data_IF_121041470248
#
_entry.id   IF_121041470248
#
_cell.length_a   1.000
_cell.length_b   1.000
_cell.length_c   1.000
_cell.angle_alpha   90.00
_cell.angle_beta   90.00
_cell.angle_gamma   90.00
#
_symmetry.space_group_name_H-M   'P 1'
#
loop_
_entity.id
_entity.type
_entity.pdbx_description
1 polymer ?
#
# COMPACT_ATOMS: atom_id res chain seq x y z
N UNK A 1 -19.71 -21.40 0.43
CA UNK A 1 -20.86 -20.64 0.23
C UNK A 1 -20.14 -19.36 0.74
N UNK A 2 -20.65 -18.12 0.90
CA UNK A 2 -19.99 -17.07 1.34
C UNK A 2 -20.97 -16.91 2.91
N UNK A 3 -20.35 -16.42 3.94
CA UNK A 3 -21.31 -15.94 5.20
C UNK A 3 -21.96 -15.37 5.30
N UNK A 4 -22.34 -14.17 4.23
CA UNK A 4 -22.75 -13.44 3.68
C UNK A 4 -24.20 -14.76 3.57
N UNK A 5 -24.23 -15.42 2.89
CA UNK A 5 -25.32 -16.31 2.73
C UNK A 5 -26.15 -16.76 4.07
N UNK A 6 -25.49 -16.57 4.89
CA UNK A 6 -26.42 -17.40 6.45
C UNK A 6 -27.20 -16.04 7.29
N UNK A 7 -26.47 -14.87 6.50
CA UNK A 7 -27.14 -13.49 7.26
C UNK A 7 -28.61 -13.30 6.31
N UNK A 8 -29.39 -13.19 7.49
CA UNK A 8 -31.14 -13.15 6.55
C UNK A 8 -31.68 -12.45 8.13
N UNK A 9 -32.71 -11.86 7.10
CA UNK A 9 -34.06 -10.99 8.45
C UNK A 9 -34.58 -11.38 9.38
N UNK A 10 -34.94 -12.83 8.79
CA UNK A 10 -35.88 -13.66 10.06
C UNK A 10 -35.07 -14.83 10.39
N UNK A 11 -35.36 -14.41 12.12
CA UNK A 11 -34.96 -15.55 13.15
C UNK A 11 -34.89 -16.87 12.58
N UNK A 12 -33.16 -17.37 12.47
CA UNK A 12 -33.64 -18.98 12.47
C UNK A 12 -33.12 -19.42 11.27
N UNK A 13 -33.22 -18.38 10.06
CA UNK A 13 -33.13 -18.95 8.81
C UNK A 13 -31.51 -19.52 8.82
N UNK A 14 -31.19 -19.00 8.87
CA UNK A 14 -29.44 -18.47 8.90
C UNK A 14 -28.59 -20.08 9.67
N UNK A 15 -29.18 -20.06 10.56
CA UNK A 15 -29.21 -21.55 11.95
C UNK A 15 -29.90 -23.02 11.13
N UNK A 16 -30.77 -22.75 10.15
CA UNK A 16 -31.11 -23.98 9.43
C UNK A 16 -30.09 -23.97 8.07
N UNK A 17 -29.89 -23.37 7.55
CA UNK A 17 -29.28 -23.27 6.19
C UNK A 17 -27.57 -23.46 6.35
N UNK A 18 -26.99 -23.56 8.11
CA UNK A 18 -25.48 -23.75 8.59
C UNK A 18 -25.90 -25.68 8.78
N UNK A 19 -27.45 -25.67 9.44
CA UNK A 19 -27.50 -27.37 9.59
C UNK A 19 -27.68 -28.11 8.40
N UNK A 20 -28.28 -27.53 6.81
CA UNK A 20 -28.60 -28.04 5.76
C UNK A 20 -26.71 -28.21 5.42
N UNK A 21 -26.19 -27.40 5.33
CA UNK A 21 -24.98 -27.57 4.81
C UNK A 21 -24.29 -28.34 5.63
N UNK A 22 -24.23 -28.72 6.41
CA UNK A 22 -23.31 -29.81 7.30
C UNK A 22 -23.83 -31.21 7.64
N UNK A 23 -25.17 -30.84 7.08
CA UNK A 23 -26.22 -32.38 7.01
C UNK A 23 -25.64 -32.90 5.32
N UNK A 24 -25.50 -31.95 4.21
CA UNK A 24 -24.90 -32.13 3.18
C UNK A 24 -23.59 -32.45 2.83
N UNK A 25 -22.74 -31.82 3.88
CA UNK A 25 -21.36 -32.77 3.64
C UNK A 25 -21.03 -34.02 4.14
N UNK A 26 -22.05 -34.30 5.19
CA UNK A 26 -21.79 -35.64 6.03
C UNK A 26 -22.35 -36.36 4.98
N UNK A 27 -23.81 -36.31 4.17
CA UNK A 27 -24.11 -37.10 2.94
C UNK A 27 -23.06 -37.38 2.01
N UNK A 28 -21.81 -36.22 1.94
CA UNK A 28 -21.08 -36.75 0.78
C UNK A 28 -19.61 -36.96 1.27
N UNK A 29 -19.25 -37.16 2.01
CA UNK A 29 -18.22 -37.20 2.64
C UNK A 29 -17.71 -38.74 1.80
N UNK A 30 -15.89 -37.95 1.61
CA UNK A 30 -15.20 -37.40 1.97
C UNK A 30 -15.26 -35.79 1.27
N UNK A 31 -15.28 -35.14 1.79
CA UNK A 31 -16.17 -33.70 1.39
C UNK A 31 -14.91 -32.66 1.76
N UNK A 32 -14.98 -31.38 1.19
CA UNK A 32 -14.42 -30.02 2.32
C UNK A 32 -15.60 -29.43 2.05
N UNK A 33 -16.06 -28.58 3.21
CA UNK A 33 -16.75 -26.88 3.28
C UNK A 33 -15.98 -26.11 3.57
N UNK A 34 -16.05 -25.03 2.36
CA UNK A 34 -15.64 -23.90 2.54
C UNK A 34 -16.56 -22.75 2.35
N UNK A 35 -16.05 -21.63 3.44
CA UNK A 35 -17.10 -20.69 3.70
C UNK A 35 -16.16 -19.09 3.90
N UNK A 36 -16.08 -18.55 2.62
CA UNK A 36 -15.85 -17.52 2.62
C UNK A 36 -16.28 -15.81 3.54
N UNK A 37 -15.78 -15.02 3.65
CA UNK A 37 -16.23 -14.23 4.39
C UNK A 37 -16.73 -14.60 5.94
N UNK A 38 -16.31 -15.04 6.60
CA UNK A 38 -16.51 -15.82 7.69
C UNK A 38 -16.88 -14.63 8.98
N UNK A 39 -16.60 -13.54 8.69
CA UNK A 39 -16.59 -12.17 10.01
C UNK A 39 -18.02 -11.66 9.47
N UNK A 40 -18.84 -11.83 8.42
CA UNK A 40 -20.11 -11.70 8.26
C UNK A 40 -20.96 -12.53 9.27
N UNK A 41 -20.61 -13.70 9.74
CA UNK A 41 -21.53 -14.71 10.76
C UNK A 41 -20.72 -14.77 12.22
N UNK A 42 -19.31 -14.86 12.15
CA UNK A 42 -18.51 -15.24 13.46
C UNK A 42 -17.90 -14.12 14.24
N UNK A 43 -18.48 -13.01 13.82
CA UNK A 43 -18.46 -11.68 14.71
C UNK A 43 -18.16 -12.07 16.59
N UNK A 44 -17.63 -11.94 17.26
CA UNK A 44 -17.83 -11.58 18.35
C UNK A 44 -18.79 -10.57 19.01
N UNK A 45 -19.18 -10.90 20.61
CA UNK A 45 -20.44 -10.51 20.84
C UNK A 45 -20.36 -8.58 21.31
N UNK A 46 -20.41 -7.87 20.57
CA UNK A 46 -20.21 -6.67 21.23
C UNK A 46 -21.57 -6.10 21.53
N UNK A 47 -21.56 -5.15 22.35
CA UNK A 47 -22.71 -4.49 22.99
C UNK A 47 -23.45 -3.45 21.77
N UNK A 48 -23.68 -4.05 20.67
CA UNK A 48 -24.87 -3.10 20.23
C UNK A 48 -26.17 -3.04 19.99
N UNK A 49 -26.54 -2.26 20.46
CA UNK A 49 -28.25 -2.19 20.47
C UNK A 49 -28.65 -2.17 19.23
N UNK A 50 -29.52 -3.66 18.89
CA UNK A 50 -30.59 -3.54 17.38
C UNK A 50 -30.71 -4.72 17.19
N UNK A 51 -32.15 -5.39 16.94
CA UNK A 51 -32.36 -6.65 16.43
C UNK A 51 -32.04 -7.03 15.93
N UNK A 52 -30.94 -6.70 15.05
CA UNK A 52 -30.28 -7.70 13.92
C UNK A 52 -28.89 -8.78 14.88
N UNK A 53 -28.74 -8.96 16.04
CA UNK A 53 -27.77 -9.41 16.79
C UNK A 53 -28.21 -10.97 17.06
N UNK A 54 -29.45 -11.10 17.60
CA UNK A 54 -30.07 -12.26 17.57
C UNK A 54 -29.79 -13.48 16.89
N UNK A 55 -30.32 -13.19 15.09
CA UNK A 55 -30.15 -14.35 14.29
C UNK A 55 -29.03 -14.39 14.00
N UNK A 56 -27.86 -13.76 14.38
CA UNK A 56 -26.50 -13.88 14.12
C UNK A 56 -25.81 -14.90 15.01
N UNK A 57 -25.91 -14.31 16.49
CA UNK A 57 -25.53 -15.25 17.22
C UNK A 57 -25.99 -16.49 17.22
N UNK A 58 -27.73 -16.85 16.77
CA UNK A 58 -28.18 -17.81 16.80
C UNK A 58 -27.40 -18.98 15.91
N UNK A 59 -27.06 -18.42 14.47
CA UNK A 59 -25.77 -19.01 13.49
C UNK A 59 -24.61 -18.95 13.83
N UNK A 60 -24.51 -18.21 14.60
CA UNK A 60 -22.98 -18.86 15.19
C UNK A 60 -23.03 -19.28 15.70
N UNK A 61 -23.97 -19.91 16.92
CA UNK A 61 -24.03 -20.84 18.16
C UNK A 61 -24.19 -22.19 16.93
N UNK A 62 -25.34 -22.19 16.03
CA UNK A 62 -25.49 -23.23 15.17
C UNK A 62 -23.89 -23.69 14.32
N UNK A 63 -23.11 -22.83 13.92
CA UNK A 63 -22.36 -23.28 13.39
C UNK A 63 -21.11 -23.93 14.09
N UNK A 64 -21.33 -23.36 15.17
CA UNK A 64 -20.21 -23.96 17.08
C UNK A 64 -20.64 -25.70 17.07
N UNK A 65 -21.95 -25.57 17.19
CA UNK A 65 -22.85 -27.23 17.62
C UNK A 65 -21.86 -28.02 16.35
N UNK A 66 -22.64 -27.77 15.09
CA UNK A 66 -22.42 -28.52 13.85
C UNK A 66 -20.62 -29.08 13.78
N UNK A 67 -19.88 -27.87 14.06
CA UNK A 67 -18.78 -28.31 14.37
C UNK A 67 -17.73 -29.49 15.32
N UNK A 68 -18.50 -29.02 16.48
CA UNK A 68 -18.70 -29.82 17.77
C UNK A 68 -19.31 -31.13 17.53
N UNK A 69 -19.74 -30.96 16.55
CA UNK A 69 -20.96 -32.33 16.28
C UNK A 69 -19.97 -33.18 15.22
N UNK A 70 -18.68 -32.75 14.52
CA UNK A 70 -18.00 -34.17 13.63
C UNK A 70 -17.15 -34.87 14.56
N UNK A 71 -17.91 -36.05 14.69
CA UNK A 71 -17.06 -37.10 15.12
C UNK A 71 -15.75 -37.48 14.38
N UNK A 72 -14.76 -37.89 15.39
CA UNK A 72 -13.53 -38.57 14.63
C UNK A 72 -13.40 -39.20 13.66
N UNK A 73 -14.62 -39.74 12.95
CA UNK A 73 -14.95 -40.77 11.65
C UNK A 73 -15.65 -39.87 10.44
N UNK A 74 -15.97 -38.32 10.83
CA UNK A 74 -16.12 -38.01 9.62
C UNK A 74 -15.30 -37.63 8.37
N UNK A 75 -14.85 -37.92 7.19
CA UNK A 75 -13.97 -37.48 6.47
C UNK A 75 -14.19 -36.16 5.92
N UNK A 76 -14.84 -34.86 6.65
CA UNK A 76 -15.35 -33.66 6.35
C UNK A 76 -14.20 -32.77 6.79
N UNK A 77 -13.57 -31.71 5.93
CA UNK A 77 -12.93 -30.59 6.44
C UNK A 77 -13.64 -29.43 6.43
N UNK A 78 -13.29 -28.82 7.51
CA UNK A 78 -14.48 -27.39 7.46
C UNK A 78 -13.09 -26.08 7.08
N UNK A 79 -12.96 -25.69 6.32
CA UNK A 79 -12.29 -24.44 5.62
C UNK A 79 -12.67 -23.12 5.78
N UNK A 80 -12.74 -22.13 6.23
CA UNK A 80 -13.14 -20.63 5.96
C UNK A 80 -11.96 -19.54 5.75
N UNK A 81 -12.71 -18.68 5.41
CA UNK A 81 -11.92 -17.32 5.02
C UNK A 81 -12.40 -16.04 5.26
N UNK A 82 -11.57 -15.37 6.38
CA UNK A 82 -11.64 -13.63 6.99
C UNK A 82 -10.01 -12.50 6.29
N UNK A 83 -10.98 -11.54 5.67
CA UNK A 83 -10.10 -10.68 6.03
C UNK A 83 -9.97 -9.72 7.14
N UNK A 84 -11.24 -10.53 8.05
CA UNK A 84 -10.67 -9.69 9.66
C UNK A 84 -11.19 -10.38 10.21
N UNK A 85 -9.81 -11.12 10.85
CA UNK A 85 -9.74 -12.39 11.42
C UNK A 85 -9.54 -11.18 13.43
N UNK A 86 -9.34 -10.03 13.57
CA UNK A 86 -9.59 -9.56 14.24
C UNK A 86 -11.06 -9.36 15.37
N UNK A 87 -11.94 -9.34 14.37
CA UNK A 87 -13.36 -9.47 14.82
C UNK A 87 -14.12 -10.88 15.20
N UNK A 88 -13.51 -11.98 14.70
CA UNK A 88 -14.34 -13.04 14.93
C UNK A 88 -14.07 -13.93 16.55
N UNK A 89 -14.70 -13.96 17.00
CA UNK A 89 -15.46 -14.81 18.35
C UNK A 89 -14.36 -16.08 18.70
N UNK A 90 -13.18 -15.58 19.32
CA UNK A 90 -12.82 -16.26 20.08
C UNK A 90 -13.09 -18.07 19.92
N UNK A 91 -14.52 -18.39 20.44
CA UNK A 91 -14.68 -19.91 20.35
C UNK A 91 -14.74 -20.61 19.10
N UNK A 92 -15.06 -19.50 17.69
CA UNK A 92 -14.53 -20.36 16.70
C UNK A 92 -12.58 -20.49 16.76
N UNK A 93 -12.04 -20.34 17.45
CA UNK A 93 -10.91 -20.16 17.05
C UNK A 93 -9.85 -21.50 18.38
N UNK A 94 -10.99 -22.11 19.01
CA UNK A 94 -10.92 -23.06 20.07
C UNK A 94 -10.25 -24.22 19.38
N UNK A 95 -9.66 -25.27 19.60
CA UNK A 95 -9.27 -26.36 19.05
C UNK A 95 -10.53 -27.72 18.85
N UNK A 96 -9.96 -28.48 17.81
CA UNK A 96 -11.81 -28.98 17.46
C UNK A 96 -13.01 -28.48 16.82
N UNK A 97 -12.01 -27.21 16.10
CA UNK A 97 -12.82 -26.33 14.77
C UNK A 97 -12.13 -25.58 14.24
N UNK A 98 -11.61 -24.39 14.17
CA UNK A 98 -10.73 -23.94 13.14
C UNK A 98 -9.62 -23.52 14.23
N UNK A 99 -9.15 -25.08 14.15
CA UNK A 99 -7.43 -25.16 14.96
C UNK A 99 -6.30 -24.48 14.45
N UNK A 100 -6.51 -24.59 12.65
CA UNK A 100 -5.36 -24.23 12.32
C UNK A 100 -5.39 -22.94 11.52
N UNK A 101 -4.60 -21.76 11.48
CA UNK A 101 -4.34 -20.42 11.08
C UNK A 101 -3.87 -20.51 10.08
N UNK A 102 -3.69 -19.98 8.81
CA UNK A 102 -3.23 -19.72 7.92
C UNK A 102 -2.93 -18.21 7.35
N UNK A 103 -2.23 -17.35 7.22
CA UNK A 103 -2.42 -15.91 6.97
C UNK A 103 -1.16 -16.08 5.50
N UNK A 104 -2.23 -15.64 4.61
CA UNK A 104 -2.07 -15.02 2.88
C UNK A 104 -1.65 -13.80 3.59
N UNK A 105 0.17 -13.76 3.13
CA UNK A 105 0.27 -12.46 2.82
C UNK A 105 0.54 -11.99 1.59
N UNK A 106 0.98 -10.68 1.49
CA UNK A 106 1.20 -10.16 -0.05
C UNK A 106 1.86 -10.51 -0.71
N UNK A 107 1.94 -11.00 -1.98
CA UNK A 107 3.19 -11.86 -2.50
C UNK A 107 4.34 -10.79 -2.82
N UNK A 108 5.69 -11.70 -2.77
CA UNK A 108 6.86 -11.19 -2.98
C UNK A 108 7.33 -10.94 -4.17
N UNK A 109 8.47 -10.74 -4.72
CA UNK A 109 9.04 -10.27 -6.15
C UNK A 109 8.72 -11.42 -6.82
N UNK A 110 8.83 -12.83 -6.42
CA UNK A 110 9.13 -14.22 -7.07
C UNK A 110 7.45 -14.29 -7.34
N UNK A 111 7.41 -14.32 -6.47
CA UNK A 111 5.42 -15.05 -6.63
C UNK A 111 4.59 -14.09 -7.77
N UNK A 112 4.78 -12.34 -7.50
CA UNK A 112 4.26 -11.40 -8.22
C UNK A 112 4.52 -11.93 -9.39
N UNK A 113 6.00 -12.22 -10.07
CA UNK A 113 6.21 -12.54 -11.08
C UNK A 113 5.61 -13.84 -11.68
N UNK A 114 5.18 -14.80 -10.52
CA UNK A 114 4.67 -15.79 -11.03
C UNK A 114 3.27 -15.93 -11.13
N UNK A 115 2.53 -14.86 -10.19
CA UNK A 115 1.17 -14.24 -10.56
C UNK A 115 1.31 -13.56 -11.93
N UNK A 116 1.74 -12.99 -12.12
CA UNK A 116 1.51 -12.10 -13.86
C UNK A 116 2.17 -13.33 -14.86
N UNK A 117 2.98 -14.18 -14.54
CA UNK A 117 2.87 -15.46 -15.71
C UNK A 117 1.52 -15.74 -15.39
N UNK A 118 1.01 -16.21 -14.78
CA UNK A 118 -0.09 -17.11 -15.13
C UNK A 118 -1.57 -16.45 -15.59
N UNK A 119 -1.54 -14.67 -15.20
CA UNK A 119 -2.30 -13.93 -15.37
C UNK A 119 -2.32 -13.82 -17.09
N UNK A 120 -1.14 -13.82 -17.41
CA UNK A 120 -0.34 -13.56 -18.62
C UNK A 120 -0.98 -14.29 -20.20
N UNK A 121 -0.66 -15.86 -19.67
CA UNK A 121 -1.34 -16.71 -20.33
C UNK A 121 -2.57 -16.43 -21.53
N UNK A 122 -3.63 -16.10 -20.93
CA UNK A 122 -4.78 -15.50 -21.67
C UNK A 122 -4.70 -14.01 -22.83
N UNK A 123 -3.46 -13.41 -22.58
CA UNK A 123 -3.21 -12.29 -23.70
C UNK A 123 -2.13 -12.52 -24.12
N UNK A 124 -1.94 -11.77 -25.67
CA UNK A 124 -0.77 -11.67 -26.31
C UNK A 124 0.56 -10.89 -25.93
N UNK A 125 1.57 -11.20 -24.99
CA UNK A 125 2.62 -10.19 -24.69
C UNK A 125 3.20 -10.00 -26.02
N UNK A 126 3.96 -8.93 -26.27
CA UNK A 126 5.18 -8.59 -27.08
C UNK A 126 6.58 -9.37 -26.48
N UNK A 127 7.54 -9.25 -26.77
CA UNK A 127 8.68 -10.28 -26.36
C UNK A 127 9.79 -9.57 -26.06
N UNK A 128 9.38 -7.82 -26.20
CA UNK A 128 10.06 -6.96 -25.29
C UNK A 128 9.51 -6.93 -23.64
N UNK A 129 8.53 -7.68 -23.67
CA UNK A 129 7.98 -7.25 -22.03
C UNK A 129 8.68 -8.39 -21.12
N UNK A 130 9.46 -8.03 -20.29
CA UNK A 130 10.22 -8.39 -19.01
C UNK A 130 9.34 -8.24 -17.39
N UNK A 131 8.57 -9.10 -17.38
CA UNK A 131 7.73 -9.59 -15.93
C UNK A 131 8.32 -9.24 -14.82
N UNK A 132 9.75 -10.31 -15.00
CA UNK A 132 10.11 -9.54 -13.34
C UNK A 132 10.63 -8.08 -13.43
N UNK A 133 10.71 -7.22 -14.12
CA UNK A 133 10.80 -5.80 -14.28
C UNK A 133 9.50 -5.17 -13.36
N UNK A 134 8.22 -5.98 -14.20
CA UNK A 134 6.76 -5.40 -13.55
C UNK A 134 6.43 -5.66 -12.10
N UNK A 135 6.46 -7.07 -11.96
CA UNK A 135 7.21 -7.66 -10.13
C UNK A 135 7.90 -6.51 -9.45
N UNK A 136 9.19 -6.32 -10.14
CA UNK A 136 9.57 -5.57 -8.99
C UNK A 136 9.05 -3.96 -8.84
N UNK A 137 8.22 -3.60 -9.99
CA UNK A 137 7.25 -2.11 -10.21
C UNK A 137 6.12 -2.01 -9.49
N UNK A 138 5.99 -3.43 -8.84
CA UNK A 138 4.63 -3.61 -8.04
C UNK A 138 4.84 -3.61 -6.66
N UNK A 139 5.43 -2.82 -6.02
CA UNK A 139 5.46 -3.70 -4.40
C UNK A 139 3.89 -3.39 -3.83
N UNK A 140 3.96 -4.43 -3.10
CA UNK A 140 2.41 -4.53 -2.42
C UNK A 140 1.08 -4.87 -2.91
N UNK A 141 1.61 -4.93 -4.40
CA UNK A 141 0.54 -5.47 -4.96
C UNK A 141 -0.17 -6.90 -4.68
N UNK A 142 -1.50 -7.33 -4.53
CA UNK A 142 -2.28 -8.81 -4.52
C UNK A 142 -2.36 -9.07 -5.56
N UNK A 143 -2.26 -10.42 -5.57
CA UNK A 143 -2.66 -11.06 -6.70
C UNK A 143 -4.05 -10.55 -7.55
N UNK A 144 -5.05 -9.76 -7.13
CA UNK A 144 -6.20 -9.23 -7.63
C UNK A 144 -5.33 -8.20 -8.38
N UNK A 145 -4.34 -7.08 -7.63
CA UNK A 145 -3.90 -5.88 -8.43
C UNK A 145 -2.88 -6.43 -9.22
N UNK A 146 -2.89 -7.53 -9.63
CA UNK A 146 -1.50 -7.83 -10.49
C UNK A 146 -2.77 -8.79 -11.80
N UNK A 147 -3.63 -9.06 -11.76
CA UNK A 147 -4.85 -9.52 -12.82
C UNK A 147 -5.11 -8.06 -13.19
N UNK A 148 -5.39 -7.24 -12.74
CA UNK A 148 -6.22 -6.14 -12.99
C UNK A 148 -4.91 -5.28 -13.91
N UNK A 149 -3.22 -5.68 -13.74
CA UNK A 149 -2.42 -4.39 -14.00
C UNK A 149 -2.37 -5.35 -15.60
N UNK A 150 -2.78 -6.79 -15.75
CA UNK A 150 -2.30 -7.20 -16.93
C UNK A 150 -4.01 -6.80 -17.78
N UNK A 151 -4.76 -6.99 -17.14
CA UNK A 151 -5.96 -6.28 -17.57
C UNK A 151 -5.95 -5.22 -18.37
N UNK A 152 -5.55 -4.10 -17.79
CA UNK A 152 -5.32 -2.59 -18.03
C UNK A 152 -4.20 -2.37 -18.89
N UNK A 153 -3.52 -3.23 -18.77
CA UNK A 153 -2.16 -3.44 -20.09
C UNK A 153 -2.93 -3.60 -21.58
N UNK A 154 -3.91 -4.71 -21.61
CA UNK A 154 -4.81 -5.14 -22.53
C UNK A 154 -5.55 -3.95 -23.42
N UNK A 155 -6.23 -3.26 -22.16
CA UNK A 155 -6.91 -2.74 -22.93
C UNK A 155 -6.41 -1.05 -23.20
N UNK A 156 -5.18 -1.14 -22.82
CA UNK A 156 -4.28 0.11 -23.77
C UNK A 156 -3.94 -0.19 -24.78
N UNK A 157 -3.43 -1.42 -24.96
CA UNK A 157 -2.78 -1.67 -25.99
C UNK A 157 -4.66 -1.74 -27.17
N UNK A 158 -4.89 -2.34 -27.02
CA UNK A 158 -6.30 -2.71 -27.56
C UNK A 158 -6.85 -0.94 -28.07
N UNK A 159 -6.86 -0.08 -27.43
CA UNK A 159 -6.94 1.42 -27.82
C UNK A 159 -6.36 2.17 -28.68
N UNK A 160 -5.06 1.37 -28.89
CA UNK A 160 -3.74 1.61 -29.38
C UNK A 160 -3.75 0.97 -30.88
N UNK A 161 -4.86 0.42 -30.70
CA UNK A 161 -5.39 -0.62 -31.76
C UNK A 161 -4.00 -1.86 -32.44
N UNK A 162 -3.15 -2.14 -31.12
CA UNK A 162 -1.94 -3.13 -30.90
C UNK A 162 -2.77 -4.53 -31.29
N UNK A 163 -2.00 -5.19 -31.67
CA UNK A 163 -2.58 -6.73 -31.52
C UNK A 163 -1.86 -7.68 -30.37
N UNK A 164 -1.08 -6.93 -29.81
CA UNK A 164 0.04 -7.65 -28.92
C UNK A 164 0.42 -6.30 -27.66
N UNK A 165 0.73 -6.89 -26.45
CA UNK A 165 0.79 -5.64 -25.43
C UNK A 165 2.21 -5.60 -25.37
N UNK A 166 3.17 -4.15 -25.71
CA UNK A 166 3.93 -3.98 -25.68
C UNK A 166 4.01 -3.53 -24.36
N UNK A 167 5.88 -3.35 -23.24
CA UNK A 167 6.17 -2.88 -22.32
C UNK A 167 5.91 -1.45 -21.33
N UNK A 168 5.55 -0.61 -23.10
CA UNK A 168 5.28 0.58 -23.05
C UNK A 168 3.87 0.83 -22.20
N UNK A 169 2.71 -0.42 -22.41
CA UNK A 169 1.40 -0.36 -21.89
C UNK A 169 1.37 -1.03 -20.37
N UNK A 170 1.93 -1.85 -19.95
CA UNK A 170 2.23 -2.56 -18.92
C UNK A 170 3.07 -0.97 -18.03
N UNK A 171 3.77 -0.44 -18.45
CA UNK A 171 4.03 0.66 -17.43
C UNK A 171 3.34 2.06 -17.25
N UNK A 172 2.34 2.29 -18.57
CA UNK A 172 1.07 2.93 -18.65
C UNK A 172 0.17 2.50 -17.24
N UNK A 173 -0.12 1.02 -17.91
CA UNK A 173 -1.66 0.71 -16.85
C UNK A 173 -0.70 0.69 -15.41
N UNK A 174 -0.02 0.38 -14.75
CA UNK A 174 1.05 0.38 -13.49
C UNK A 174 0.46 1.88 -13.75
N UNK A 175 0.86 2.56 -13.98
CA UNK A 175 1.21 4.32 -13.84
C UNK A 175 -0.43 5.09 -13.53
N UNK A 176 -1.48 4.18 -14.59
CA UNK A 176 -2.54 4.34 -14.15
C UNK A 176 -3.52 3.90 -12.91
N UNK A 177 -2.70 2.99 -12.41
CA UNK A 177 -3.46 2.00 -11.35
C UNK A 177 -2.76 2.73 -9.85
N UNK A 178 -1.92 3.20 -10.22
CA UNK A 178 -0.96 3.67 -8.61
C UNK A 178 -1.40 5.27 -8.47
N UNK A 179 -0.82 5.80 -9.85
CA UNK A 179 -1.25 7.49 -9.61
C UNK A 179 -2.37 7.98 -10.54
N UNK A 180 -3.52 7.20 -11.40
CA UNK A 180 -4.81 7.61 -11.72
C UNK A 180 -4.12 7.91 -13.59
N UNK A 181 -5.65 8.34 -13.85
CA UNK A 181 -5.58 9.00 -15.42
C UNK A 181 -4.47 9.83 -15.59
N UNK A 182 -4.04 10.06 -16.66
CA UNK A 182 -2.84 10.84 -17.11
C UNK A 182 -3.98 12.03 -17.81
N UNK A 183 -4.05 13.21 -16.99
CA UNK A 183 -4.21 14.75 -17.03
C UNK A 183 -3.98 15.30 -18.69
N UNK A 184 -4.45 14.25 -20.04
CA UNK A 184 -3.09 15.25 -20.87
C UNK A 184 -3.80 16.41 -21.63
N UNK A 185 -5.27 16.57 -21.13
CA UNK A 185 -6.17 17.62 -21.61
C UNK A 185 -5.84 19.13 -20.43
N UNK A 186 -5.02 19.17 -19.67
CA UNK A 186 -5.13 19.92 -18.51
C UNK A 186 -3.89 21.31 -19.39
N UNK A 187 -4.53 22.22 -19.49
CA UNK A 187 -3.33 23.21 -19.85
C UNK A 187 -2.88 23.71 -18.82
N UNK A 188 -1.70 23.50 -19.22
CA UNK A 188 -0.83 23.65 -17.61
C UNK A 188 0.61 25.06 -18.29
N UNK A 189 0.44 26.07 -18.07
CA UNK A 189 0.99 27.54 -18.23
C UNK A 189 2.68 26.50 -18.42
N UNK A 190 3.25 27.32 -19.07
CA UNK A 190 5.05 27.22 -19.14
C UNK A 190 5.64 27.03 -17.91
N UNK A 191 5.39 28.66 -17.24
CA UNK A 191 5.87 28.61 -15.51
C UNK A 191 5.46 27.67 -14.69
N UNK A 192 4.12 26.97 -15.00
CA UNK A 192 3.68 25.96 -13.60
C UNK A 192 4.70 24.48 -14.53
N UNK A 193 4.55 24.73 -15.18
CA UNK A 193 5.40 23.32 -16.07
C UNK A 193 6.82 23.48 -15.84
N UNK A 194 8.11 24.57 -15.67
CA UNK A 194 8.95 24.80 -15.32
C UNK A 194 8.87 24.56 -13.60
N UNK A 195 7.76 25.16 -12.71
CA UNK A 195 8.13 24.60 -11.46
C UNK A 195 7.71 23.43 -10.71
N UNK A 196 7.07 22.78 -12.02
CA UNK A 196 6.64 20.79 -11.46
C UNK A 196 8.25 20.28 -11.76
N UNK A 197 8.58 20.64 -13.00
CA UNK A 197 9.83 20.61 -13.18
C UNK A 197 11.13 20.57 -12.61
N UNK A 198 11.36 21.67 -12.14
CA UNK A 198 11.93 21.83 -10.49
C UNK A 198 12.07 20.97 -9.40
N UNK A 199 10.85 21.03 -9.11
CA UNK A 199 10.46 20.04 -7.78
C UNK A 199 10.48 18.64 -8.38
N UNK A 200 10.19 17.99 -9.07
CA UNK A 200 10.21 16.39 -9.38
C UNK A 200 12.29 16.43 -9.97
N UNK A 201 12.52 17.66 -10.69
CA UNK A 201 13.95 17.15 -10.34
C UNK A 201 14.97 17.48 -9.40
N UNK A 202 14.26 18.10 -8.27
CA UNK A 202 14.84 17.73 -6.83
C UNK A 202 14.76 16.37 -6.63
N UNK A 203 13.51 15.70 -6.29
CA UNK A 203 13.29 14.42 -5.59
C UNK A 203 14.32 13.77 -6.72
N UNK A 204 14.26 13.36 -7.85
CA UNK A 204 15.25 12.61 -9.12
C UNK A 204 16.74 12.84 -8.50
N UNK A 205 17.10 14.05 -8.37
CA UNK A 205 18.61 13.86 -8.50
C UNK A 205 18.70 13.34 -6.72
N UNK A 206 18.18 13.37 -5.69
CA UNK A 206 18.41 13.20 -4.21
C UNK A 206 18.69 11.54 -4.46
N UNK A 207 17.72 10.79 -5.47
CA UNK A 207 17.86 9.21 -5.52
C UNK A 207 19.70 8.78 -6.23
N UNK A 208 19.93 10.13 -6.53
CA UNK A 208 21.80 9.48 -7.10
C UNK A 208 22.28 9.93 -5.83
N UNK A 209 22.54 10.84 -5.45
CA UNK A 209 23.65 11.18 -4.23
C UNK A 209 22.88 10.65 -3.02
N UNK A 210 22.21 9.83 -2.53
CA UNK A 210 21.60 9.44 -0.75
C UNK A 210 22.07 8.02 -1.67
N UNK A 211 22.94 7.18 -0.36
CA UNK A 211 23.52 6.32 -0.87
C UNK A 211 22.76 5.11 -0.17
N UNK A 212 21.41 5.36 0.84
CA UNK A 212 20.59 4.42 0.96
C UNK A 212 18.81 4.84 0.24
N UNK A 213 19.39 5.25 -0.70
CA UNK A 213 18.01 5.53 -1.35
C UNK A 213 17.80 4.59 -2.60
N UNK A 214 16.24 4.00 -2.97
CA UNK A 214 16.04 3.43 -3.66
C UNK A 214 16.44 4.15 -5.54
N UNK A 215 16.81 3.07 -5.89
CA UNK A 215 17.35 3.85 -7.23
C UNK A 215 15.68 4.29 -7.87
N UNK A 216 16.05 5.38 -8.73
CA UNK A 216 15.36 6.01 -9.56
C UNK A 216 14.73 5.25 -10.70
N UNK A 217 13.35 5.12 -10.94
CA UNK A 217 12.96 4.14 -12.29
C UNK A 217 12.81 5.40 -13.26
N UNK A 218 12.06 6.28 -13.17
CA UNK A 218 11.67 7.48 -14.31
C UNK A 218 11.02 8.74 -13.05
N UNK A 219 11.31 9.95 -14.06
CA UNK A 219 10.48 11.47 -13.04
C UNK A 219 9.80 11.27 -14.52
N UNK A 220 8.91 12.37 -14.00
CA UNK A 220 7.63 12.90 -14.90
C UNK A 220 6.59 14.16 -14.62
N UNK A 221 6.87 15.47 -15.04
CA UNK A 221 5.71 16.22 -15.04
C UNK A 221 4.36 16.30 -15.73
N UNK A 222 3.90 14.73 -16.53
CA UNK A 222 2.79 15.14 -16.55
C UNK A 222 1.84 14.53 -15.57
N UNK A 223 0.66 15.71 -14.96
CA UNK A 223 -0.47 15.50 -13.91
C UNK A 223 -0.89 14.34 -14.48
N UNK A 224 -1.13 12.97 -13.36
CA UNK A 224 -2.35 12.17 -12.72
C UNK A 224 -2.75 12.07 -11.90
N UNK A 225 -4.07 12.36 -11.60
CA UNK A 225 -4.59 12.08 -10.21
C UNK A 225 -4.87 13.39 -9.86
N UNK A 226 -4.26 13.78 -8.74
CA UNK A 226 -3.75 14.67 -7.75
C UNK A 226 -2.25 15.36 -7.82
N UNK A 227 -1.55 14.31 -8.21
CA UNK A 227 -0.20 15.15 -8.82
C UNK A 227 0.55 15.83 -9.81
N UNK A 228 1.08 16.71 -10.03
CA UNK A 228 1.55 17.70 -11.54
C UNK A 228 2.90 17.20 -11.77
N UNK A 229 3.15 15.90 -10.90
CA UNK A 229 4.49 15.25 -11.38
C UNK A 229 4.69 13.86 -10.54
N UNK A 230 5.71 13.63 -10.36
CA UNK A 230 6.45 12.28 -9.99
C UNK A 230 7.83 11.99 -10.45
N UNK A 231 8.37 11.91 -9.37
CA UNK A 231 9.53 10.79 -9.16
C UNK A 231 9.89 9.34 -8.88
N UNK A 232 9.80 8.19 -9.52
CA UNK A 232 8.96 7.44 -9.04
C UNK A 232 10.99 6.30 -8.67
N UNK A 233 10.64 5.73 -7.95
CA UNK A 233 12.14 4.99 -7.45
C UNK A 233 11.59 3.28 -7.02
N UNK A 234 11.95 2.23 -7.12
CA UNK A 234 11.71 0.95 -7.19
C UNK A 234 12.93 0.11 -6.26
N UNK A 235 12.55 -0.19 -5.36
CA UNK A 235 13.21 -1.07 -4.43
C UNK A 235 13.92 -2.62 -5.07
N UNK A 236 15.19 -2.76 -5.13
CA UNK A 236 16.25 -3.66 -6.07
C UNK A 236 14.94 -5.39 -4.72
N UNK A 237 15.30 -5.10 -3.86
CA UNK A 237 14.25 -6.52 -3.18
C UNK A 237 13.35 -5.70 -2.30
N UNK A 238 12.88 -6.80 -2.18
CA UNK A 238 11.30 -6.82 -1.00
C UNK A 238 11.82 -7.08 0.51
N UNK A 239 12.05 -6.19 0.81
CA UNK A 239 12.76 -5.54 2.43
C UNK A 239 11.35 -5.60 3.14
N UNK A 240 12.08 -6.65 4.24
CA UNK A 240 11.52 -7.04 5.86
C UNK A 240 11.36 -6.20 6.70
N UNK A 241 12.50 -5.11 6.40
CA UNK A 241 12.65 -4.01 7.85
C UNK A 241 13.43 -2.96 6.83
N UNK A 242 12.94 -1.86 7.78
CA UNK A 242 14.03 -0.56 7.00
C UNK A 242 14.81 -0.21 7.93
N UNK A 243 16.00 0.58 8.27
CA UNK A 243 17.28 0.98 9.26
C UNK A 243 17.19 2.37 9.02
N UNK A 244 17.20 2.99 10.24
CA UNK A 244 17.52 4.59 10.75
C UNK A 244 18.26 5.08 9.25
N UNK A 245 19.23 5.13 8.43
CA UNK A 245 19.56 5.46 7.01
C UNK A 245 18.69 5.55 6.37
N UNK A 246 18.14 4.79 6.05
CA UNK A 246 17.52 4.60 4.93
C UNK A 246 15.82 5.20 5.16
N UNK A 247 15.45 5.22 6.36
CA UNK A 247 14.24 6.71 6.71
C UNK A 247 14.61 7.34 6.52
N UNK A 248 16.06 8.37 6.93
CA UNK A 248 16.54 9.63 7.17
C UNK A 248 16.84 10.08 5.73
N UNK A 249 17.42 9.04 4.48
CA UNK A 249 17.02 9.38 3.09
C UNK A 249 16.37 9.46 2.68
N UNK A 250 15.11 8.40 2.72
CA UNK A 250 13.44 8.92 2.41
C UNK A 250 12.85 10.34 3.05
N UNK A 251 13.67 10.64 4.13
CA UNK A 251 12.88 12.45 4.55
C UNK A 251 13.44 13.19 3.77
N UNK A 252 15.02 13.10 3.37
CA UNK A 252 15.70 14.08 2.67
C UNK A 252 15.15 13.62 1.12
N UNK A 253 14.62 12.60 0.80
CA UNK A 253 14.62 12.55 -1.01
C UNK A 253 12.82 13.70 -0.73
N UNK A 254 11.75 13.17 0.57
CA UNK A 254 10.42 13.92 0.32
C UNK A 254 10.92 15.54 0.68
N UNK A 255 11.81 16.41 0.38
CA UNK A 255 12.10 17.48 0.65
C UNK A 255 12.66 17.82 -0.33
N UNK A 256 13.28 17.44 -1.28
CA UNK A 256 14.00 17.25 -2.92
C UNK A 256 13.33 18.29 -3.37
N UNK A 257 11.94 18.14 -3.56
CA UNK A 257 10.95 19.28 -4.65
C UNK A 257 10.95 20.52 -3.54
N UNK A 258 10.48 20.85 -2.10
CA UNK A 258 10.61 22.12 -1.48
C UNK A 258 12.11 22.79 -1.26
N UNK A 259 13.27 21.86 -1.19
CA UNK A 259 14.23 22.39 -1.19
C UNK A 259 14.69 22.81 -2.89
N UNK A 260 14.47 22.32 -3.54
CA UNK A 260 14.54 22.55 -5.13
C UNK A 260 13.71 24.39 -5.42
N UNK A 261 12.37 24.15 -5.22
CA UNK A 261 11.66 25.34 -5.89
C UNK A 261 12.80 26.41 -4.57
N UNK A 262 12.82 26.61 -3.42
CA UNK A 262 13.78 27.89 -3.14
C UNK A 262 14.97 27.59 -3.45
N UNK A 263 15.86 27.05 -3.95
CA UNK A 263 17.18 27.07 -4.46
C UNK A 263 17.00 28.13 -5.96
N UNK A 264 15.90 27.43 -6.99
CA UNK A 264 15.84 27.97 -7.70
C UNK A 264 14.86 29.24 -8.21
N UNK A 265 13.58 29.28 -7.56
CA UNK A 265 12.16 30.14 -7.61
C UNK A 265 12.63 31.45 -6.51
N UNK A 266 12.66 30.67 -5.31
CA UNK A 266 12.38 31.20 -4.30
C UNK A 266 11.24 31.35 -3.86
N UNK A 267 10.57 30.47 -3.87
CA UNK A 267 9.46 30.42 -3.09
C UNK A 267 9.01 29.03 -3.46
N UNK A 268 8.20 28.71 -2.82
CA UNK A 268 7.20 27.32 -2.32
C UNK A 268 5.60 27.60 -3.11
N UNK A 269 5.64 26.29 -3.54
CA UNK A 269 4.20 26.23 -4.04
C UNK A 269 3.36 25.38 -3.33
N UNK A 270 2.38 25.42 -3.47
CA UNK A 270 1.31 24.12 -2.43
C UNK A 270 1.80 22.79 -2.76
N UNK A 271 2.09 22.66 -3.61
CA UNK A 271 2.83 21.17 -4.37
C UNK A 271 3.45 20.36 -3.38
N UNK A 272 3.98 21.22 -2.39
CA UNK A 272 5.03 20.37 -1.82
C UNK A 272 4.19 19.80 -0.51
N UNK A 273 3.13 19.32 -0.29
CA UNK A 273 2.10 19.79 1.08
C UNK A 273 1.89 18.15 1.27
N UNK A 274 2.10 17.29 -0.24
CA UNK A 274 1.89 15.76 0.49
C UNK A 274 3.48 15.23 1.07
N UNK A 275 4.58 15.94 0.35
CA UNK A 275 5.94 15.67 0.38
C UNK A 275 6.29 15.76 2.31
N UNK A 276 5.55 16.78 2.50
CA UNK A 276 5.69 17.42 4.09
C UNK A 276 5.42 16.38 5.12
N UNK A 277 4.11 16.04 4.21
CA UNK A 277 3.25 14.78 5.06
C UNK A 277 3.85 14.20 5.54
N UNK A 278 4.50 13.53 4.40
CA UNK A 278 4.99 12.33 3.91
C UNK A 278 6.54 12.31 5.05
N UNK A 279 7.24 13.17 5.12
CA UNK A 279 8.46 13.46 5.71
C UNK A 279 7.99 13.59 7.21
N UNK A 280 7.18 14.40 7.60
CA UNK A 280 6.41 14.33 9.16
C UNK A 280 5.84 13.34 9.50
N UNK A 281 5.15 12.25 8.78
CA UNK A 281 4.88 10.80 9.45
C UNK A 281 5.54 10.28 9.25
N UNK A 282 6.95 10.26 8.60
CA UNK A 282 8.38 9.38 9.10
C UNK A 282 9.02 9.55 10.01
N UNK A 283 9.15 10.81 10.54
CA UNK A 283 9.79 11.11 11.32
C UNK A 283 9.43 11.16 12.49
N UNK A 284 8.00 11.05 12.67
CA UNK A 284 7.02 10.54 14.09
C UNK A 284 7.27 9.46 14.07
N UNK A 285 7.00 8.27 13.23
CA UNK A 285 7.02 6.98 13.35
C UNK A 285 8.39 6.76 13.86
N UNK A 286 9.31 7.44 13.17
CA UNK A 286 10.75 7.23 13.68
C UNK A 286 10.80 7.51 15.36
N UNK A 287 10.53 8.27 15.87
CA UNK A 287 10.39 8.71 17.31
C UNK A 287 9.42 7.82 18.14
N UNK A 288 7.97 8.03 17.78
CA UNK A 288 7.05 7.03 18.36
C UNK A 288 6.89 5.88 18.71
N UNK A 289 7.23 5.11 16.93
CA UNK A 289 7.34 3.78 16.83
C UNK A 289 8.34 2.81 17.06
N UNK A 290 9.13 3.26 16.31
CA UNK A 290 10.44 2.57 16.25
C UNK A 290 11.75 2.67 17.01
N UNK A 291 11.37 3.68 18.17
CA UNK A 291 12.29 4.23 19.03
C UNK A 291 13.97 4.65 18.30
N UNK A 292 13.83 5.11 17.30
CA UNK A 292 15.18 5.71 16.84
C UNK A 292 15.18 7.28 17.19
N UNK A 293 14.54 7.17 18.08
CA UNK A 293 14.88 9.06 18.15
C UNK A 293 16.07 8.88 19.51
N UNK A 294 16.76 10.17 19.72
CA UNK A 294 17.77 10.18 20.16
C UNK A 294 17.82 10.47 21.92
N UNK A 295 16.85 11.94 21.99
CA UNK A 295 15.92 12.61 23.13
C UNK A 295 14.89 11.51 23.58
N UNK A 296 14.17 10.49 23.06
CA UNK A 296 13.12 9.86 23.89
C UNK A 296 13.62 8.99 23.67
N UNK A 297 14.35 8.04 22.95
CA UNK A 297 14.84 6.84 23.01
C UNK A 297 14.04 5.36 22.47
N UNK A 298 14.67 3.95 22.51
CA UNK A 298 13.90 3.21 22.53
C UNK A 298 12.79 2.52 23.18
N UNK A 299 11.75 3.75 22.83
CA UNK A 299 10.18 3.69 24.04
C UNK A 299 9.41 3.50 22.25
N UNK A 300 8.13 2.70 22.40
CA UNK A 300 6.88 2.54 21.92
C UNK A 300 5.69 3.59 22.51
N UNK A 301 5.57 4.20 21.58
CA UNK A 301 4.52 5.64 22.31
C UNK A 301 3.35 5.57 21.95
N UNK A 302 3.01 4.42 21.09
CA UNK A 302 1.82 4.72 19.63
C UNK A 302 0.48 4.23 21.20
N UNK A 303 -0.21 5.20 21.21
CA UNK A 303 -1.65 4.51 21.98
C UNK A 303 -2.02 3.00 21.37
N UNK A 304 -2.75 2.59 22.03
CA UNK A 304 -3.50 1.16 21.73
C UNK A 304 -4.39 2.03 21.11
N UNK A 305 -5.20 1.17 19.74
CA UNK A 305 -5.81 1.61 18.44
C UNK A 305 -7.13 2.00 19.47
N UNK A 306 -7.87 2.60 19.93
CA UNK A 306 -9.22 3.17 20.69
C UNK A 306 -9.69 2.42 20.21
N UNK A 307 -10.76 1.55 21.05
CA UNK A 307 -11.72 0.70 20.50
C UNK A 307 -12.72 1.59 19.13
N UNK A 308 -13.09 0.42 17.83
CA UNK A 308 -13.48 1.03 16.96
C UNK A 308 -15.00 1.55 17.02
N UNK A 309 -15.51 1.39 18.43
CA UNK A 309 -16.85 1.44 18.51
C UNK A 309 -16.90 3.20 19.26
N UNK A 310 -15.62 4.35 19.85
CA UNK A 310 -16.26 5.43 20.19
C UNK A 310 -15.31 6.24 18.96
N UNK A 311 -16.74 7.80 18.43
CA UNK A 311 -16.40 8.39 17.77
C UNK A 311 -14.91 9.20 17.73
N UNK A 312 -14.00 9.29 17.10
CA UNK A 312 -12.72 9.69 17.15
C UNK A 312 -12.68 11.03 17.33
N UNK A 313 -13.63 11.86 17.95
CA UNK A 313 -13.51 12.96 18.99
C UNK A 313 -13.59 12.69 20.28
N UNK A 314 -14.01 11.62 20.38
CA UNK A 314 -13.29 11.19 22.29
C UNK A 314 -12.04 10.67 22.42
N UNK A 315 -11.24 9.78 21.62
CA UNK A 315 -10.10 9.06 21.73
C UNK A 315 -8.71 9.74 22.08
N UNK A 316 -8.82 11.41 22.08
CA UNK A 316 -7.49 11.79 21.97
C UNK A 316 -6.72 12.50 22.77
N UNK A 317 -6.98 11.46 23.81
CA UNK A 317 -6.05 11.12 25.28
C UNK A 317 -4.86 10.89 24.80
N UNK A 318 -3.71 11.83 25.03
CA UNK A 318 -2.38 10.88 24.60
C UNK A 318 -1.84 9.93 25.84
N UNK A 319 -1.32 8.80 25.32
CA UNK A 319 -1.09 7.39 26.04
C UNK A 319 0.28 8.50 26.82
N UNK A 320 0.49 9.21 26.78
CA UNK A 320 1.97 10.01 27.24
C UNK A 320 1.89 10.94 27.86
N UNK A 321 2.82 11.45 29.12
CA UNK A 321 3.03 13.02 29.63
C UNK A 321 2.85 14.09 28.56
N UNK A 322 2.75 15.48 28.99
CA UNK A 322 2.95 16.14 28.53
C UNK A 322 4.39 16.90 28.01
N UNK A 323 5.20 16.55 28.64
CA UNK A 323 6.44 16.62 28.82
C UNK A 323 7.20 15.70 27.87
N UNK A 324 6.70 13.94 27.71
CA UNK A 324 7.02 13.35 26.84
C UNK A 324 6.46 13.87 25.44
N UNK A 325 5.66 14.50 25.23
CA UNK A 325 4.97 14.94 23.75
C UNK A 325 6.11 16.04 23.31
N UNK A 326 6.32 17.12 24.35
CA UNK A 326 7.03 17.84 23.56
C UNK A 326 8.24 17.72 23.58
N UNK A 327 9.08 17.05 24.03
CA UNK A 327 10.31 15.79 23.35
C UNK A 327 9.93 15.14 22.07
N UNK A 328 8.67 14.86 21.84
CA UNK A 328 8.65 13.80 20.60
C UNK A 328 8.82 14.92 19.63
N UNK A 329 8.14 15.77 20.00
CA UNK A 329 7.78 17.25 19.08
C UNK A 329 9.24 17.86 18.48
N UNK A 330 9.86 18.18 19.59
CA UNK A 330 11.42 19.12 19.48
C UNK A 330 11.95 17.78 18.78
N UNK A 331 12.06 16.69 18.98
CA UNK A 331 12.56 15.35 18.18
C UNK A 331 12.71 15.18 16.48
N UNK A 332 11.45 15.39 16.68
CA UNK A 332 10.66 15.22 15.48
C UNK A 332 11.16 16.85 14.47
N UNK A 333 10.91 17.88 15.05
CA UNK A 333 11.18 18.93 14.21
C UNK A 333 12.62 19.46 14.27
N UNK A 334 13.98 18.65 14.68
CA UNK A 334 15.43 18.21 15.18
C UNK A 334 15.52 17.62 13.55
N UNK A 335 14.74 16.07 13.56
CA UNK A 335 15.03 15.55 12.23
C UNK A 335 14.99 16.02 10.96
N UNK A 336 13.68 16.63 11.15
CA UNK A 336 13.11 17.26 9.79
C UNK A 336 13.93 18.47 9.44
N UNK A 337 14.40 19.42 10.28
CA UNK A 337 15.10 20.44 10.11
C UNK A 337 16.59 19.42 9.76
N UNK A 338 17.23 18.87 10.56
CA UNK A 338 18.36 18.41 9.60
C UNK A 338 18.67 17.43 8.46
N UNK A 339 17.34 16.64 8.17
CA UNK A 339 17.38 16.54 6.43
C UNK A 339 17.01 17.18 5.68
N UNK A 340 16.32 18.58 5.99
CA UNK A 340 16.18 19.49 4.53
C UNK A 340 17.33 20.02 4.55
N UNK A 341 18.50 20.66 5.75
CA UNK A 341 19.29 21.54 5.34
C UNK A 341 20.33 20.15 4.48
N UNK A 342 20.36 19.46 4.63
CA UNK A 342 21.24 17.88 3.94
C UNK A 342 20.72 17.54 2.73
N UNK A 343 19.11 17.76 2.32
CA UNK A 343 19.12 17.78 1.20
C UNK A 343 19.51 19.07 0.48
N UNK A 344 19.43 20.42 0.93
CA UNK A 344 19.38 21.24 0.58
C UNK A 344 20.86 21.98 0.22
N UNK A 345 21.62 21.17 0.90
CA UNK A 345 23.25 20.71 0.23
C UNK A 345 23.75 20.04 -0.71
N UNK A 346 23.10 19.41 -0.76
CA UNK A 346 23.27 18.09 -1.81
C UNK A 346 23.20 18.89 -2.94
N UNK A 347 21.74 19.62 -2.94
CA UNK A 347 21.24 19.85 -4.57
C UNK A 347 21.99 21.56 -5.05
N UNK A 348 22.20 22.35 -3.77
CA UNK A 348 22.88 23.12 -4.13
C UNK A 348 24.58 23.04 -4.47
N UNK A 349 25.09 22.21 -3.87
CA UNK A 349 26.14 21.18 -4.49
C UNK A 349 26.43 20.92 -5.78
N UNK A 350 25.05 20.39 -6.28
CA UNK A 350 25.12 19.88 -7.57
C UNK A 350 23.78 20.83 -8.04
N UNK A 351 23.32 21.87 -8.12
CA UNK A 351 22.76 22.95 -8.96
C UNK A 351 22.73 23.16 -10.29
N UNK A 352 23.77 22.59 -10.99
CA UNK A 352 23.95 22.82 -12.38
C UNK A 352 23.34 21.63 -13.30
N UNK A 353 23.23 20.42 -12.70
CA UNK A 353 22.86 19.42 -12.64
C UNK A 353 21.29 19.26 -12.66
N UNK A 354 20.56 19.78 -11.47
CA UNK A 354 19.64 19.95 -10.99
C UNK A 354 18.41 21.04 -12.56
N UNK A 355 19.55 22.19 -12.26
CA UNK A 355 18.83 23.27 -13.66
C UNK A 355 19.06 22.21 -14.75
N UNK A 356 19.70 21.07 -15.15
CA UNK A 356 19.71 20.82 -16.31
C UNK A 356 18.49 19.44 -16.73
N UNK A 357 18.50 19.13 -15.68
CA UNK A 357 17.25 18.07 -15.26
C UNK A 357 16.23 18.19 -15.16
N UNK A 358 15.76 19.72 -14.84
CA UNK A 358 14.37 20.67 -14.88
C UNK A 358 13.98 20.75 -16.25
N UNK A 359 15.35 21.56 -17.24
CA UNK A 359 15.11 21.30 -19.01
C UNK A 359 14.76 20.84 -19.56
N UNK A 360 15.54 19.62 -19.28
CA UNK A 360 15.30 18.31 -19.78
C UNK A 360 13.36 17.77 -19.73
N UNK A 361 13.33 17.67 -18.37
CA UNK A 361 11.97 17.54 -18.00
C UNK A 361 10.75 18.27 -18.80
N UNK A 362 11.29 19.68 -19.29
CA UNK A 362 10.35 20.52 -19.28
C UNK A 362 10.29 20.24 -21.10
N UNK A 363 11.23 19.63 -21.88
CA UNK A 363 11.21 19.29 -23.29
C UNK A 363 10.80 17.71 -23.64
N UNK A 364 11.00 16.51 -22.56
CA UNK A 364 10.52 15.31 -23.01
C UNK A 364 9.39 15.08 -21.81
N UNK A 365 8.76 15.69 -21.01
CA UNK A 365 7.67 15.51 -20.03
C UNK A 365 8.04 14.32 -19.01
N UNK A 366 8.81 13.58 -19.53
CA UNK A 366 9.05 12.21 -19.35
C UNK A 366 10.96 11.55 -19.21
N UNK A 367 11.57 11.54 -18.14
CA UNK A 367 12.84 10.55 -18.43
C UNK A 367 13.29 9.67 -17.53
N UNK A 368 13.85 8.55 -18.16
CA UNK A 368 13.99 7.30 -17.65
C UNK A 368 15.63 7.08 -16.89
N UNK A 369 15.37 6.55 -15.63
CA UNK A 369 16.61 6.06 -15.11
C UNK A 369 18.27 5.91 -16.24
N UNK A 370 17.89 5.19 -16.75
CA UNK A 370 18.80 5.00 -17.96
C UNK A 370 19.14 6.87 -18.80
N UNK A 371 18.63 7.63 -19.30
CA UNK A 371 18.45 9.01 -19.86
C UNK A 371 19.03 9.86 -18.82
N UNK A 372 18.30 9.66 -17.29
CA UNK A 372 19.22 10.75 -16.63
C UNK A 372 20.22 10.12 -16.09
N UNK A 373 21.34 8.90 -16.17
CA UNK A 373 22.40 8.55 -16.66
C UNK A 373 23.06 8.84 -17.75
N UNK A 374 23.02 8.87 -19.04
CA UNK A 374 23.68 9.37 -19.49
C UNK A 374 23.95 10.74 -19.83
N UNK A 375 22.53 11.15 -19.22
CA UNK A 375 22.79 12.90 -19.20
C UNK A 375 23.93 13.41 -18.34
N UNK A 376 23.63 13.15 -17.28
CA UNK A 376 24.53 13.29 -15.91
C UNK A 376 25.91 12.26 -15.92
N UNK A 377 26.61 11.19 -16.42
CA UNK A 377 27.53 10.62 -16.21
C UNK A 377 27.66 9.40 -15.13
N UNK A 378 26.61 9.47 -14.50
CA UNK A 378 26.34 8.51 -13.68
C UNK A 378 26.51 7.09 -13.80
#
# INVERSE_FOLDING_TARGET
>A
MSGSDFVEMFVGVGASRVRDLFDNARKNSPCIIFIDELDAVGRSRGAGLGGGHDEREQTLNQLLVEMDGFGTHTNVIVMAATNRPDVLDSALLRPGRFDRQVTVSLPDIKEREAILNIHSLKTKLSKDINLQVIARATPGASGADLANLINEGALIAARNNQDEILMKDMEEARDKILMGVAKKSMTITDRQKLETAYHEAGHALLHYYLEHADPLHKVTIIPRGRALGVAFSLPREDRLSINKHQILDKIKICYGGYASEQINLGVTTAGVQNDLMQATSLAKKMVTEWGMGEEVGPIFLVDDEAPIFLPKEFSKAKAYSENTADKVDREVKRILEECLKEASDILLKHKDQLVKLAKELVLKETLTDKEVRESFGF
#
